data_IF_746730240598
#
_entry.id   IF_746730240598
#
_cell.length_a   1.000
_cell.length_b   1.000
_cell.length_c   1.000
_cell.angle_alpha   90.00
_cell.angle_beta   90.00
_cell.angle_gamma   90.00
#
_symmetry.space_group_name_H-M   'P 1'
#
loop_
_entity.id
_entity.type
_entity.pdbx_description
1 polymer ?
#
# COMPACT_ATOMS: atom_id res chain seq x y z
N UNK A 1 26.07 15.86 -11.32
CA UNK A 1 25.52 15.23 -10.50
C UNK A 1 24.38 15.70 -9.70
N UNK A 2 23.42 14.71 -9.41
CA UNK A 2 22.16 15.30 -8.82
C UNK A 2 21.87 15.99 -7.38
N UNK A 3 20.83 17.51 -7.78
CA UNK A 3 21.14 18.41 -6.17
C UNK A 3 20.30 17.14 -5.40
N UNK A 4 20.87 17.63 -3.72
CA UNK A 4 19.97 17.16 -2.72
C UNK A 4 18.62 17.05 -2.29
N UNK A 5 18.64 18.97 -3.14
CA UNK A 5 16.83 18.77 -2.75
C UNK A 5 15.88 18.31 -3.65
N UNK A 6 16.39 17.36 -3.94
CA UNK A 6 14.91 16.07 -4.43
C UNK A 6 15.06 14.73 -3.73
N UNK A 7 16.20 14.71 -2.79
CA UNK A 7 16.45 13.92 -1.66
C UNK A 7 15.13 13.31 -0.50
N UNK A 8 13.97 12.83 -0.85
CA UNK A 8 12.90 12.84 0.01
C UNK A 8 13.32 12.16 1.53
N UNK A 9 14.45 11.25 2.09
CA UNK A 9 14.39 10.44 2.65
C UNK A 9 15.68 9.51 2.15
N UNK A 10 16.56 9.45 3.79
CA UNK A 10 17.49 8.28 3.59
C UNK A 10 17.14 7.31 4.36
N UNK A 11 17.08 5.70 3.80
CA UNK A 11 16.95 4.71 4.41
C UNK A 11 17.93 4.25 5.28
N UNK A 12 18.24 3.39 6.26
CA UNK A 12 19.43 2.94 7.04
C UNK A 12 19.08 1.18 7.06
N UNK A 13 19.32 0.44 6.21
CA UNK A 13 18.97 -0.65 6.02
C UNK A 13 17.87 -0.90 5.63
N UNK A 14 17.37 -2.51 5.15
CA UNK A 14 16.74 -2.95 4.96
C UNK A 14 16.19 -4.18 5.17
N UNK A 15 14.67 -4.32 5.98
CA UNK A 15 14.35 -5.85 6.22
C UNK A 15 15.05 -5.90 7.46
N UNK A 16 15.29 -4.87 8.62
CA UNK A 16 16.63 -5.52 9.11
C UNK A 16 16.15 -6.39 10.31
N UNK A 17 15.13 -6.94 10.56
CA UNK A 17 14.48 -7.89 10.80
C UNK A 17 15.04 -9.29 10.29
N UNK A 18 15.37 -9.55 9.16
CA UNK A 18 15.83 -10.70 8.48
C UNK A 18 17.03 -10.82 8.23
N UNK A 19 18.46 -9.71 8.92
CA UNK A 19 19.51 -9.81 8.87
C UNK A 19 20.31 -11.56 9.75
N UNK A 20 19.43 -11.46 10.83
CA UNK A 20 20.04 -12.89 11.82
C UNK A 20 19.72 -14.39 10.85
N UNK A 21 19.31 -14.49 9.64
CA UNK A 21 18.70 -15.24 8.97
C UNK A 21 19.94 -15.40 7.74
N UNK A 22 20.22 -14.37 7.19
CA UNK A 22 21.07 -14.24 6.49
C UNK A 22 22.25 -14.96 6.65
N UNK A 23 22.35 -16.18 6.05
CA UNK A 23 23.74 -16.83 6.51
C UNK A 23 24.17 -17.89 5.34
N UNK A 24 25.68 -17.78 4.98
CA UNK A 24 26.97 -18.00 4.17
C UNK A 24 27.44 -18.89 4.67
N UNK A 25 27.54 -20.33 4.05
CA UNK A 25 28.51 -21.15 4.68
C UNK A 25 28.81 -21.39 5.82
N UNK A 26 27.86 -21.36 6.55
CA UNK A 26 27.66 -21.87 8.28
C UNK A 26 27.69 -20.54 9.14
N UNK A 27 27.94 -19.24 8.12
CA UNK A 27 28.07 -17.76 9.10
C UNK A 27 27.12 -16.61 8.69
N UNK A 28 26.57 -16.25 9.66
CA UNK A 28 25.29 -15.76 9.77
C UNK A 28 25.84 -14.00 9.62
N UNK A 29 25.08 -13.15 8.83
CA UNK A 29 25.53 -11.69 8.87
C UNK A 29 25.35 -11.16 10.12
N UNK A 30 24.56 -11.33 10.76
CA UNK A 30 24.25 -11.45 12.60
C UNK A 30 23.76 -12.75 13.67
N UNK A 31 24.12 -12.49 14.97
CA UNK A 31 24.32 -13.11 15.76
C UNK A 31 22.60 -13.47 16.01
N UNK A 32 22.01 -14.65 15.32
CA UNK A 32 20.60 -14.45 15.96
C UNK A 32 19.99 -14.68 17.39
N UNK A 33 20.81 -15.09 17.98
CA UNK A 33 20.67 -14.85 19.91
C UNK A 33 20.74 -13.16 19.97
N UNK A 34 21.23 -12.16 19.40
CA UNK A 34 21.42 -10.82 20.18
C UNK A 34 21.01 -9.96 19.06
N UNK A 35 20.63 -10.09 17.96
CA UNK A 35 20.11 -9.44 16.82
C UNK A 35 18.33 -9.08 17.34
N UNK A 36 18.35 -8.04 17.70
CA UNK A 36 16.81 -7.34 17.98
C UNK A 36 16.91 -6.12 17.43
N UNK A 37 15.65 -5.30 17.40
CA UNK A 37 15.20 -3.81 17.27
C UNK A 37 15.91 -3.20 18.28
N UNK A 38 16.45 -3.30 20.26
CA UNK A 38 17.06 -2.71 20.33
C UNK A 38 18.66 -2.58 19.81
N UNK A 39 19.25 -3.56 20.01
CA UNK A 39 20.63 -3.56 19.09
C UNK A 39 20.56 -3.15 18.10
N UNK A 40 19.75 -3.00 17.23
CA UNK A 40 19.52 -2.09 15.65
C UNK A 40 19.45 -0.57 15.85
N UNK A 41 18.84 -0.09 17.09
CA UNK A 41 18.58 1.51 17.15
C UNK A 41 20.15 1.69 17.42
N UNK A 42 20.67 1.06 17.98
CA UNK A 42 22.35 1.61 18.81
C UNK A 42 23.04 2.07 16.75
N UNK A 43 23.05 1.01 15.88
CA UNK A 43 23.82 0.90 15.08
C UNK A 43 22.95 1.81 14.07
N UNK A 44 21.71 2.24 13.63
CA UNK A 44 21.13 3.50 13.24
C UNK A 44 21.65 4.80 13.89
N UNK A 45 21.90 5.18 15.14
CA UNK A 45 21.90 6.22 15.45
C UNK A 45 24.14 6.44 15.18
N UNK A 46 24.93 5.17 15.24
CA UNK A 46 25.79 5.51 15.05
C UNK A 46 26.13 5.74 13.04
N UNK A 47 25.38 4.87 12.18
CA UNK A 47 24.95 4.92 10.93
C UNK A 47 24.51 6.63 10.77
N UNK A 48 23.54 7.20 11.39
CA UNK A 48 23.34 8.57 10.99
C UNK A 48 23.93 9.42 11.60
N UNK A 49 25.04 9.39 12.53
CA UNK A 49 26.28 10.69 12.86
C UNK A 49 26.91 10.24 12.10
N UNK A 50 27.25 8.50 11.69
CA UNK A 50 28.56 8.64 10.39
C UNK A 50 28.14 9.81 8.86
N UNK A 51 27.37 9.14 8.44
CA UNK A 51 26.65 10.31 7.52
C UNK A 51 26.35 11.50 7.57
N UNK A 52 26.29 12.15 8.78
CA UNK A 52 26.17 13.29 9.06
C UNK A 52 27.55 14.23 9.23
N UNK A 53 28.68 12.95 9.76
CA UNK A 53 29.76 14.03 9.61
C UNK A 53 30.82 13.67 8.43
N UNK A 54 30.39 13.02 7.50
CA UNK A 54 31.34 12.77 6.49
C UNK A 54 31.05 12.84 5.27
N UNK A 55 29.20 13.12 5.32
CA UNK A 55 28.93 13.46 3.55
C UNK A 55 28.70 14.94 3.60
N UNK A 56 29.57 15.91 3.13
CA UNK A 56 29.62 17.09 3.23
C UNK A 56 28.61 18.02 2.82
N UNK A 57 27.44 17.26 1.65
CA UNK A 57 26.25 18.00 0.89
C UNK A 57 25.15 17.59 1.54
N UNK A 58 25.15 16.70 2.92
CA UNK A 58 24.35 16.38 3.40
C UNK A 58 23.84 17.23 4.46
N UNK A 59 22.33 17.25 4.91
CA UNK A 59 21.47 18.32 5.28
C UNK A 59 21.96 17.95 6.69
N UNK A 60 22.40 19.29 6.96
CA UNK A 60 22.81 19.21 9.01
C UNK A 60 21.59 19.19 9.83
N UNK A 61 20.64 20.12 9.48
CA UNK A 61 19.44 19.65 10.03
C UNK A 61 18.50 19.46 9.46
N UNK A 62 17.22 19.39 10.40
CA UNK A 62 15.57 18.88 9.70
C UNK A 62 15.64 17.46 9.60
N UNK A 63 14.31 16.34 9.36
CA UNK A 63 13.87 15.04 8.99
C UNK A 63 14.11 14.83 7.81
N UNK A 64 15.19 14.10 7.58
CA UNK A 64 16.02 13.18 6.29
C UNK A 64 15.83 11.54 6.56
N UNK A 65 16.09 10.93 7.68
CA UNK A 65 16.34 9.73 7.93
C UNK A 65 14.91 8.97 8.12
N UNK A 66 15.38 7.60 7.52
CA UNK A 66 13.97 6.76 7.22
C UNK A 66 14.80 5.62 8.50
N UNK A 67 13.65 4.63 9.47
CA UNK A 67 14.56 4.06 10.15
C UNK A 67 13.41 3.18 10.17
N UNK A 68 13.77 1.42 10.78
CA UNK A 68 13.38 0.46 11.41
C UNK A 68 12.81 -0.46 9.94
N UNK A 69 12.55 0.41 8.92
CA UNK A 69 12.25 -0.46 7.81
C UNK A 69 11.94 -1.83 7.95
N UNK A 70 11.53 -2.63 8.63
CA UNK A 70 11.30 -3.92 9.08
C UNK A 70 10.53 -4.43 7.89
N UNK A 71 10.80 -6.07 7.37
CA UNK A 71 10.50 -6.77 6.52
C UNK A 71 8.55 -6.82 6.75
N UNK A 72 7.65 -8.06 5.85
CA UNK A 72 6.81 -8.16 5.99
C UNK A 72 6.68 -9.04 7.15
N UNK A 73 5.67 -8.96 8.48
CA UNK A 73 5.29 -9.99 9.21
C UNK A 73 4.57 -11.10 9.58
N UNK A 74 5.95 -11.76 8.48
CA UNK A 74 5.83 -13.85 8.19
C UNK A 74 6.01 -14.78 9.57
N UNK A 75 6.53 -14.02 10.46
CA UNK A 75 6.96 -14.34 11.88
C UNK A 75 6.47 -13.73 13.05
N UNK A 76 5.60 -13.06 12.60
CA UNK A 76 5.65 -12.24 14.11
C UNK A 76 4.85 -13.13 15.21
N UNK A 77 4.31 -14.00 15.11
CA UNK A 77 4.09 -14.85 16.78
C UNK A 77 4.89 -15.50 16.85
N UNK A 78 6.08 -16.28 16.07
CA UNK A 78 6.63 -16.44 16.47
C UNK A 78 9.06 -15.63 16.51
N UNK A 79 8.65 -14.29 16.36
CA UNK A 79 9.81 -13.36 16.12
C UNK A 79 9.46 -12.29 16.83
N UNK A 80 9.23 -12.20 17.92
CA UNK A 80 8.47 -10.97 19.14
C UNK A 80 10.10 -10.10 19.31
N UNK A 81 11.12 -10.11 18.66
CA UNK A 81 12.54 -9.33 18.85
C UNK A 81 12.09 -8.08 17.95
N UNK A 82 10.76 -8.19 17.12
CA UNK A 82 11.72 -7.09 15.81
C UNK A 82 9.47 -6.72 16.49
N UNK A 83 9.63 -5.65 16.91
CA UNK A 83 8.32 -4.79 17.12
C UNK A 83 8.70 -3.52 17.56
N UNK A 84 7.45 -2.19 16.99
CA UNK A 84 7.44 -1.05 17.45
C UNK A 84 7.68 -0.60 18.30
N UNK A 85 7.33 -0.67 19.16
CA UNK A 85 7.45 -0.07 20.67
C UNK A 85 9.06 -0.32 21.48
N UNK A 86 9.64 -1.47 21.53
CA UNK A 86 10.85 -1.53 22.20
C UNK A 86 11.90 -0.70 21.10
N UNK A 87 11.89 -0.99 19.43
CA UNK A 87 12.46 0.46 19.07
C UNK A 87 12.33 1.33 19.22
N UNK A 88 10.93 1.70 19.17
CA UNK A 88 11.19 3.39 19.48
C UNK A 88 11.80 3.85 20.82
N UNK A 89 11.37 3.05 21.76
CA UNK A 89 11.71 2.87 22.93
C UNK A 89 13.29 3.59 23.14
N UNK A 90 14.41 2.55 22.56
CA UNK A 90 15.64 2.33 22.24
C UNK A 90 15.80 3.62 21.68
N UNK A 91 15.53 3.93 20.49
CA UNK A 91 16.31 4.73 19.37
C UNK A 91 16.09 6.15 20.02
N UNK A 92 15.13 6.73 21.00
CA UNK A 92 14.72 7.81 21.83
C UNK A 92 15.48 7.92 22.32
N UNK A 93 16.00 6.90 23.16
CA UNK A 93 17.44 6.92 24.03
C UNK A 93 19.02 7.37 23.60
N UNK A 94 18.78 7.17 22.24
CA UNK A 94 20.44 7.00 21.63
C UNK A 94 19.89 8.32 20.54
N UNK A 95 18.98 8.52 19.61
CA UNK A 95 18.89 9.62 19.00
C UNK A 95 18.08 10.44 18.93
N UNK A 96 18.41 11.78 17.89
CA UNK A 96 17.81 12.91 18.04
C UNK A 96 16.47 13.24 17.18
N UNK A 97 15.89 12.38 17.16
CA UNK A 97 14.43 11.66 17.14
C UNK A 97 14.01 13.31 15.70
N UNK A 98 14.69 14.49 15.81
CA UNK A 98 14.17 15.38 14.93
C UNK A 98 15.14 15.47 14.03
N UNK A 99 16.12 14.64 13.74
CA UNK A 99 16.60 13.90 12.35
C UNK A 99 15.73 12.93 11.93
N UNK A 100 14.67 12.20 12.57
CA UNK A 100 14.26 11.34 12.08
C UNK A 100 13.08 11.64 11.25
N UNK A 101 12.90 11.45 9.92
CA UNK A 101 11.61 11.93 9.27
C UNK A 101 10.27 10.74 9.61
N UNK A 102 10.60 9.76 9.37
CA UNK A 102 9.93 8.64 9.11
C UNK A 102 10.37 7.03 9.65
N UNK A 103 8.82 6.24 10.58
CA UNK A 103 9.46 5.05 10.22
C UNK A 103 8.84 3.84 9.21
N UNK A 104 9.20 3.27 9.06
CA UNK A 104 8.70 2.29 7.88
C UNK A 104 8.64 0.87 8.07
N UNK A 105 8.03 0.17 7.43
CA UNK A 105 7.83 -1.14 7.62
C UNK A 105 6.86 -1.72 6.10
N UNK A 106 7.51 -2.77 5.76
CA UNK A 106 6.82 -3.78 4.51
C UNK A 106 5.87 -4.40 5.09
N UNK A 107 4.98 -4.59 3.86
CA UNK A 107 3.70 -5.50 4.03
C UNK A 107 3.53 -6.53 2.70
N UNK A 108 3.58 -7.66 2.62
CA UNK A 108 3.20 -8.20 1.93
C UNK A 108 1.91 -9.25 2.28
N UNK A 109 0.54 -9.11 1.53
CA UNK A 109 -0.11 -10.33 2.50
C UNK A 109 0.19 -11.84 1.81
N UNK A 110 0.88 -12.49 2.88
CA UNK A 110 0.34 -13.95 2.43
C UNK A 110 -1.15 -14.21 2.83
N UNK A 111 -1.93 -15.09 1.69
CA UNK A 111 -2.89 -15.28 1.64
C UNK A 111 -3.59 -16.40 3.17
N UNK A 112 -2.51 -16.50 4.37
CA UNK A 112 -2.67 -17.09 5.32
C UNK A 112 -2.67 -16.42 6.57
N UNK A 113 -2.51 -15.13 6.34
CA UNK A 113 -2.37 -13.92 7.77
C UNK A 113 -3.06 -13.18 7.69
N UNK A 114 -4.72 -13.24 8.33
CA UNK A 114 -5.41 -12.01 8.41
C UNK A 114 -5.14 -11.86 10.06
N UNK A 115 -4.73 -12.53 10.65
CA UNK A 115 -3.81 -12.16 11.95
C UNK A 115 -2.26 -10.86 11.76
N UNK A 116 -1.77 -11.20 11.03
CA UNK A 116 -0.61 -10.24 10.35
C UNK A 116 -1.00 -9.15 9.92
N UNK A 117 -2.10 -9.14 9.33
CA UNK A 117 -2.54 -7.93 8.94
C UNK A 117 -3.23 -7.16 9.89
N UNK A 118 -4.07 -7.84 10.75
CA UNK A 118 -4.53 -6.98 11.78
C UNK A 118 -3.64 -6.64 12.88
N UNK A 119 -2.61 -7.79 12.93
CA UNK A 119 -1.25 -7.15 13.91
C UNK A 119 -0.90 -5.80 13.38
N UNK A 120 -0.01 -5.69 12.85
CA UNK A 120 0.20 -4.87 11.53
C UNK A 120 -0.30 -3.39 11.72
N UNK A 121 -1.90 -3.71 11.02
CA UNK A 121 -2.74 -2.52 11.48
C UNK A 121 -2.79 -2.08 13.19
N UNK A 122 -2.69 -2.84 14.11
CA UNK A 122 -3.06 -2.39 15.82
C UNK A 122 -1.43 -1.87 16.17
N UNK A 123 -0.67 -2.41 15.20
CA UNK A 123 1.41 -2.23 15.75
C UNK A 123 0.91 -0.48 15.41
N UNK A 124 0.64 -0.18 14.25
CA UNK A 124 0.41 1.14 13.52
C UNK A 124 -0.32 2.41 14.49
N UNK A 125 -1.37 1.47 15.10
CA UNK A 125 -2.56 2.55 15.28
C UNK A 125 -1.73 2.55 16.50
N UNK A 126 -0.94 2.25 17.57
CA UNK A 126 -0.46 1.95 18.91
C UNK A 126 0.75 3.14 18.55
N UNK A 127 1.38 2.90 17.41
CA UNK A 127 2.62 3.79 16.95
C UNK A 127 2.53 5.52 16.82
N UNK A 128 1.40 5.37 16.08
CA UNK A 128 0.67 6.51 15.59
C UNK A 128 0.08 7.38 17.05
N UNK A 129 -0.50 6.43 17.67
CA UNK A 129 -1.03 7.28 19.12
C UNK A 129 -0.23 7.80 19.93
N UNK A 130 1.38 6.90 20.28
CA UNK A 130 2.45 7.12 20.84
C UNK A 130 3.54 8.44 20.28
N UNK A 131 3.55 8.51 18.98
CA UNK A 131 4.14 9.13 18.45
C UNK A 131 3.53 9.69 17.00
N UNK A 132 2.58 10.75 17.77
CA UNK A 132 2.09 11.81 16.38
C UNK A 132 3.07 12.55 15.99
N UNK A 133 4.39 13.25 16.00
CA UNK A 133 5.14 13.54 15.48
C UNK A 133 5.95 13.27 14.19
N UNK A 134 5.87 11.56 14.63
CA UNK A 134 6.80 10.55 13.69
C UNK A 134 5.60 10.00 12.50
N UNK A 135 6.37 10.60 11.24
CA UNK A 135 5.19 9.76 9.52
C UNK A 135 5.73 8.09 9.98
N UNK A 136 4.56 7.39 9.96
CA UNK A 136 4.79 5.74 9.56
C UNK A 136 4.24 5.57 8.31
N UNK A 137 5.11 5.03 7.53
CA UNK A 137 5.01 4.67 5.87
C UNK A 137 5.55 3.03 5.57
N UNK A 138 4.44 2.97 4.97
CA UNK A 138 4.83 1.11 4.04
C UNK A 138 5.68 1.71 3.04
N UNK A 139 7.01 1.43 3.12
CA UNK A 139 7.75 1.82 2.19
C UNK A 139 8.21 0.83 1.32
N UNK A 140 7.69 -0.47 1.20
CA UNK A 140 7.82 -1.93 0.49
C UNK A 140 6.41 -2.38 0.62
N UNK A 141 5.38 -2.47 -0.40
CA UNK A 141 4.31 -3.10 -0.05
C UNK A 141 4.05 -3.77 -1.49
N UNK A 142 3.64 -5.35 -1.55
CA UNK A 142 3.32 -5.97 -2.70
C UNK A 142 2.08 -6.77 -2.28
N UNK A 143 1.16 -7.10 -3.59
CA UNK A 143 -0.11 -7.85 -3.43
C UNK A 143 0.42 -9.41 -3.46
N UNK A 144 0.44 -10.04 -2.69
CA UNK A 144 1.08 -11.46 -2.73
C UNK A 144 -0.23 -12.31 -2.83
N UNK A 145 -1.23 -11.72 -3.85
CA UNK A 145 -2.41 -12.95 -3.73
C UNK A 145 -2.88 -13.90 -4.10
N UNK A 146 -1.24 -14.58 -4.80
CA UNK A 146 -0.76 -16.15 -5.04
C UNK A 146 -0.21 -16.71 -4.10
N UNK A 147 -0.13 -17.39 -3.15
CA UNK A 147 0.07 -18.55 -2.48
C UNK A 147 0.40 -20.07 -2.59
N UNK A 148 -0.25 -19.73 -4.03
CA UNK A 148 -0.25 -21.50 -4.67
C UNK A 148 1.58 -22.25 -5.06
N UNK A 149 1.67 -23.71 -4.95
CA UNK A 149 2.80 -24.54 -5.30
C UNK A 149 2.93 -23.35 -6.52
N UNK A 150 1.87 -23.24 -7.54
CA UNK A 150 1.58 -22.76 -9.00
C UNK A 150 2.15 -21.24 -9.13
N UNK A 151 3.09 -21.06 -9.55
CA UNK A 151 3.61 -19.31 -9.51
C UNK A 151 3.26 -18.68 -10.77
N UNK A 152 2.91 -19.58 -11.79
CA UNK A 152 2.06 -18.92 -12.89
C UNK A 152 0.46 -18.85 -12.07
N UNK A 153 -0.07 -19.51 -11.99
CA UNK A 153 -1.82 -19.05 -11.43
C UNK A 153 -1.36 -17.37 -10.51
N UNK A 154 -0.34 -17.89 -9.43
CA UNK A 154 0.13 -16.48 -8.48
C UNK A 154 0.29 -15.36 -9.36
N UNK A 155 1.04 -15.17 -10.54
CA UNK A 155 1.01 -14.35 -11.01
C UNK A 155 -0.20 -13.71 -12.01
N UNK A 156 -0.99 -14.55 -12.21
CA UNK A 156 -2.42 -14.30 -13.04
C UNK A 156 -2.53 -13.69 -12.19
N UNK A 157 -3.19 -14.29 -10.93
CA UNK A 157 -3.32 -13.00 -9.67
C UNK A 157 -3.17 -12.09 -9.25
N UNK A 158 -2.10 -11.84 -8.88
CA UNK A 158 -1.35 -10.54 -8.61
C UNK A 158 -1.50 -9.56 -9.99
N UNK A 159 -1.78 -10.15 -11.02
CA UNK A 159 -1.36 -9.24 -11.98
C UNK A 159 -2.93 -8.50 -12.85
N UNK A 160 -3.90 -9.29 -11.82
CA UNK A 160 -5.45 -9.37 -12.52
C UNK A 160 -6.38 -8.30 -11.74
N UNK A 161 -7.80 -8.14 -12.89
CA UNK A 161 -8.23 -6.81 -12.13
C UNK A 161 -8.58 -7.33 -10.26
N UNK A 162 -8.28 -8.39 -10.15
CA UNK A 162 -8.37 -8.93 -8.07
C UNK A 162 -7.05 -7.77 -8.11
N UNK A 163 -6.40 -7.99 -8.38
CA UNK A 163 -4.78 -7.04 -7.73
C UNK A 163 -5.45 -5.48 -7.64
N UNK A 164 -5.95 -5.06 -8.72
CA UNK A 164 -6.65 -3.50 -8.88
C UNK A 164 -7.85 -3.15 -7.84
N UNK A 165 -8.39 -4.63 -7.17
CA UNK A 165 -9.54 -4.04 -6.44
C UNK A 165 -8.90 -4.19 -5.16
N UNK A 166 -7.77 -5.18 -4.79
CA UNK A 166 -6.92 -4.90 -3.42
C UNK A 166 -6.14 -3.61 -3.32
N UNK A 167 -5.42 -3.36 -4.76
CA UNK A 167 -5.10 -2.31 -4.22
C UNK A 167 -5.79 -0.79 -4.05
N UNK A 168 -6.83 -1.41 -4.29
CA UNK A 168 -8.07 0.32 -4.01
C UNK A 168 -8.38 -0.09 -2.36
N UNK A 169 -8.34 -1.33 -2.05
CA UNK A 169 -8.98 -1.32 -0.58
C UNK A 169 -7.36 -1.08 0.36
N UNK A 170 -6.64 -1.88 -0.03
CA UNK A 170 -5.40 -1.94 0.92
C UNK A 170 -4.95 -0.49 0.96
N UNK A 171 -4.90 0.28 -0.49
CA UNK A 171 -4.39 2.08 0.18
C UNK A 171 -5.36 2.67 0.57
N UNK A 172 -6.47 2.43 0.45
CA UNK A 172 -7.62 3.73 1.14
C UNK A 172 -7.65 3.11 2.93
N UNK A 173 -7.81 1.44 2.92
CA UNK A 173 -7.85 0.73 4.52
C UNK A 173 -6.21 1.96 5.17
N UNK A 174 -5.18 1.72 4.96
CA UNK A 174 -3.90 2.32 5.50
C UNK A 174 -3.82 3.78 5.60
N UNK A 175 -4.37 4.30 4.70
CA UNK A 175 -4.68 5.82 4.31
C UNK A 175 -5.58 6.08 5.93
N UNK A 176 -6.56 5.44 6.03
CA UNK A 176 -7.93 5.66 7.13
C UNK A 176 -7.49 5.93 8.24
N UNK A 177 -6.08 4.85 8.87
CA UNK A 177 -5.20 4.91 9.94
C UNK A 177 -3.87 5.47 9.90
N UNK A 178 -3.97 6.60 9.37
CA UNK A 178 -2.80 7.85 8.97
C UNK A 178 -1.49 6.99 8.70
N UNK A 179 -1.40 6.15 7.75
CA UNK A 179 -0.15 5.63 7.20
C UNK A 179 -0.02 6.94 5.94
N UNK A 180 1.01 7.71 6.18
CA UNK A 180 1.64 8.82 5.73
C UNK A 180 1.86 8.91 4.24
N UNK A 181 2.90 7.57 4.25
CA UNK A 181 3.08 7.20 2.84
C UNK A 181 3.15 5.42 2.12
N UNK A 182 2.74 5.24 1.14
CA UNK A 182 2.44 4.22 0.75
C UNK A 182 3.58 3.62 -0.67
N UNK A 183 4.62 2.63 -1.13
CA UNK A 183 5.12 2.82 -1.79
C UNK A 183 5.15 1.34 -2.51
N UNK A 184 4.00 1.20 -3.46
CA UNK A 184 3.75 -0.35 -4.03
C UNK A 184 5.51 -0.77 -4.72
N UNK A 185 5.71 -2.19 -4.16
CA UNK A 185 6.77 -2.63 -4.55
C UNK A 185 6.87 -3.24 -6.40
N UNK A 186 8.05 -2.22 -7.27
CA UNK A 186 8.40 -2.85 -8.72
C UNK A 186 9.40 -3.60 -9.28
N UNK A 187 9.43 -4.34 -9.66
CA UNK A 187 9.95 -4.99 -10.24
C UNK A 187 9.37 -5.59 -11.69
N UNK A 188 10.97 -6.28 -12.62
CA UNK A 188 10.15 -6.60 -13.41
C UNK A 188 9.75 -7.75 -13.81
N UNK A 189 9.88 -8.98 -12.54
CA UNK A 189 9.09 -10.25 -12.90
C UNK A 189 8.25 -10.31 -11.84
N UNK A 190 7.99 -9.14 -10.81
CA UNK A 190 6.76 -9.24 -9.78
C UNK A 190 5.23 -9.00 -10.65
N UNK A 191 4.45 -10.17 -9.84
CA UNK A 191 2.79 -10.63 -10.70
C UNK A 191 2.38 -8.93 -10.59
N UNK A 192 2.33 -8.73 -8.92
CA UNK A 192 1.62 -6.99 -8.23
C UNK A 192 2.08 -5.58 -8.54
N UNK A 193 3.31 -5.99 -9.54
CA UNK A 193 3.78 -4.53 -10.30
C UNK A 193 2.68 -3.93 -10.91
N UNK A 194 2.54 -2.51 -11.06
CA UNK A 194 1.25 -2.01 -11.50
C UNK A 194 1.74 -1.87 -13.26
N UNK A 195 3.24 -2.20 -13.91
CA UNK A 195 3.23 -2.34 -14.73
C UNK A 195 4.58 -3.32 -15.45
N UNK A 196 4.44 -3.64 -16.42
CA UNK A 196 6.15 -4.48 -17.66
C UNK A 196 6.40 -3.01 -18.04
N UNK A 197 7.85 -2.23 -17.72
CA UNK A 197 8.10 -1.60 -18.57
C UNK A 197 8.59 -1.71 -19.93
N UNK A 198 9.38 -3.06 -20.16
CA UNK A 198 10.20 -3.27 -21.23
C UNK A 198 9.59 -5.20 -21.69
N UNK A 199 9.79 -5.35 -22.93
CA UNK A 199 10.06 -6.75 -22.75
C UNK A 199 10.64 -7.81 -22.22
N UNK A 200 9.58 -8.91 -21.82
CA UNK A 200 9.85 -9.65 -21.15
C UNK A 200 9.56 -11.22 -21.57
N UNK A 201 10.67 -12.14 -22.19
CA UNK A 201 9.86 -13.33 -22.75
C UNK A 201 9.43 -12.85 -24.04
N UNK A 202 8.28 -13.19 -23.96
CA UNK A 202 7.21 -13.12 -25.14
C UNK A 202 6.11 -11.64 -25.04
N UNK A 203 6.23 -11.52 -23.82
CA UNK A 203 5.40 -10.67 -22.92
C UNK A 203 5.79 -8.89 -23.35
N UNK A 204 4.95 -8.19 -24.35
CA UNK A 204 5.38 -6.83 -24.87
C UNK A 204 4.87 -5.88 -23.19
N UNK A 205 5.70 -4.62 -23.45
CA UNK A 205 5.23 -3.78 -22.06
C UNK A 205 3.61 -3.55 -22.40
N UNK A 206 3.38 -3.70 -21.31
CA UNK A 206 2.07 -3.70 -20.48
C UNK A 206 1.82 -3.19 -19.06
N UNK A 207 0.48 -2.26 -18.80
CA UNK A 207 0.29 -2.21 -18.08
C UNK A 207 -0.44 -3.72 -17.48
N UNK A 208 -0.31 -3.67 -15.78
CA UNK A 208 -1.32 -5.05 -15.18
C UNK A 208 -2.35 -4.31 -13.91
N UNK A 209 -3.33 -4.96 -13.50
CA UNK A 209 -4.32 -4.68 -13.01
C UNK A 209 -3.97 -4.01 -12.11
N UNK A 210 -3.21 -3.55 -10.73
CA UNK A 210 -2.33 -2.74 -10.20
C UNK A 210 -2.46 -1.19 -10.29
N UNK A 211 -2.20 -1.22 -11.86
CA UNK A 211 -2.22 0.33 -12.22
C UNK A 211 -3.42 0.83 -12.51
N UNK A 212 -4.72 -0.10 -12.56
CA UNK A 212 -5.48 0.82 -12.14
C UNK A 212 -6.53 0.94 -10.65
N UNK A 213 -5.78 0.38 -9.94
CA UNK A 213 -6.07 0.68 -8.59
C UNK A 213 -5.34 1.70 -8.33
N UNK A 214 -4.05 2.05 -8.72
CA UNK A 214 -3.25 3.01 -8.58
C UNK A 214 -3.65 4.48 -8.84
N UNK A 215 -4.52 4.52 -10.52
CA UNK A 215 -5.35 5.40 -10.83
C UNK A 215 -6.72 5.42 -10.07
N UNK A 216 -7.58 4.75 -9.66
CA UNK A 216 -8.47 4.72 -8.87
C UNK A 216 -8.46 5.85 -7.70
N UNK A 217 -7.13 5.01 -6.92
CA UNK A 217 -6.30 6.00 -5.77
C UNK A 217 -6.16 7.25 -5.89
N UNK A 218 -5.58 7.65 -7.08
CA UNK A 218 -5.02 8.77 -7.30
C UNK A 218 -6.23 9.86 -7.71
N UNK A 219 -7.17 8.92 -8.61
CA UNK A 219 -8.17 10.34 -8.59
C UNK A 219 -9.07 9.99 -7.47
N UNK A 220 -9.23 9.37 -6.32
CA UNK A 220 -9.94 9.80 -5.42
C UNK A 220 -9.34 10.63 -4.48
N UNK A 221 -7.84 10.46 -4.05
CA UNK A 221 -7.80 11.44 -3.31
C UNK A 221 -7.35 12.47 -3.84
N UNK A 222 -7.22 13.03 -4.97
CA UNK A 222 -6.65 14.01 -6.08
C UNK A 222 -5.41 14.55 -5.69
N UNK A 223 -4.73 15.94 -6.19
CA UNK A 223 -3.41 16.90 -5.86
C UNK A 223 -3.73 17.50 -4.98
N UNK A 224 -5.41 17.86 -4.41
CA UNK A 224 -5.88 18.75 -3.12
C UNK A 224 -4.87 18.62 -1.63
N UNK A 225 -4.75 19.75 -0.90
CA UNK A 225 -4.42 19.56 0.48
C UNK A 225 -5.87 19.24 1.00
N UNK A 226 -5.09 19.18 2.57
CA UNK A 226 -6.51 19.07 3.69
C UNK A 226 -7.12 17.88 3.21
N UNK A 227 -6.66 16.40 2.89
CA UNK A 227 -7.93 15.72 2.74
C UNK A 227 -7.76 14.67 3.96
N UNK A 228 -8.82 14.02 4.30
CA UNK A 228 -8.98 13.32 5.24
C UNK A 228 -9.97 11.96 4.77
N UNK A 229 -9.63 11.22 4.99
CA UNK A 229 -9.91 9.67 4.40
C UNK A 229 -10.29 8.71 6.18
N UNK A 230 -11.74 8.24 6.07
CA UNK A 230 -11.98 7.18 6.81
C UNK A 230 -12.82 5.98 6.25
N UNK A 231 -12.36 4.60 7.16
CA UNK A 231 -13.03 3.60 6.77
C UNK A 231 -14.83 4.34 7.07
N UNK A 232 -15.74 3.41 6.79
CA UNK A 232 -16.77 4.08 6.69
C UNK A 232 -17.52 2.33 7.12
N UNK A 233 -18.29 1.99 8.01
CA UNK A 233 -18.86 1.01 8.82
C UNK A 233 -19.75 0.05 7.93
N UNK A 234 -19.39 -1.44 7.57
CA UNK A 234 -19.50 -2.45 6.83
C UNK A 234 -20.92 -2.36 6.17
N UNK A 235 -21.21 -1.88 5.07
CA UNK A 235 -22.56 -1.41 4.62
C UNK A 235 -23.31 -2.25 4.35
N UNK A 236 -24.43 -2.11 4.71
CA UNK A 236 -25.76 -3.05 4.67
C UNK A 236 -25.12 -4.28 4.77
N UNK A 237 -24.08 -4.32 6.26
CA UNK A 237 -23.77 -5.74 6.75
C UNK A 237 -23.12 -6.61 5.89
N UNK A 238 -22.46 -6.35 4.88
CA UNK A 238 -21.93 -7.08 3.76
C UNK A 238 -20.11 -7.13 3.74
N UNK A 239 -19.77 -8.43 4.22
CA UNK A 239 -18.74 -8.64 4.78
C UNK A 239 -17.62 -8.34 3.29
N UNK A 240 -17.93 -8.92 2.32
CA UNK A 240 -17.45 -8.34 0.88
C UNK A 240 -17.24 -7.04 0.45
N UNK A 241 -18.07 -5.92 1.38
CA UNK A 241 -17.81 -4.47 0.61
C UNK A 241 -17.32 -3.72 2.33
N UNK A 242 -15.86 -3.59 1.34
CA UNK A 242 -15.42 -2.04 2.01
C UNK A 242 -15.91 -0.65 1.51
N UNK A 243 -16.05 0.00 2.80
CA UNK A 243 -16.40 1.89 1.76
C UNK A 243 -14.67 2.61 2.80
N UNK A 244 -14.81 3.60 1.97
CA UNK A 244 -14.35 4.69 2.41
C UNK A 244 -14.78 6.24 2.01
N UNK A 245 -14.83 6.78 3.05
CA UNK A 245 -15.17 8.60 2.76
C UNK A 245 -14.40 9.18 2.63
N UNK A 246 -14.25 10.20 1.98
CA UNK A 246 -13.16 11.64 1.68
C UNK A 246 -13.71 13.21 2.04
N UNK A 247 -12.93 13.33 2.95
CA UNK A 247 -13.63 14.35 3.29
C UNK A 247 -12.24 15.47 2.86
N UNK A 248 -12.16 16.94 2.38
CA UNK A 248 -11.92 17.77 1.66
C UNK A 248 -11.70 18.88 2.31
N UNK A 249 -11.33 19.57 3.42
CA UNK A 249 -11.63 20.42 4.39
C UNK A 249 -12.77 20.73 5.33
N UNK A 250 -12.90 19.35 5.53
CA UNK A 250 -14.02 18.99 6.31
C UNK A 250 -15.43 18.12 5.69
N UNK A 251 -15.61 18.61 4.75
CA UNK A 251 -16.47 18.35 3.64
C UNK A 251 -16.46 16.83 2.97
N UNK A 252 -17.65 16.23 3.02
CA UNK A 252 -17.79 14.82 2.33
C UNK A 252 -17.65 15.07 0.24
N UNK A 253 -16.82 14.67 0.08
CA UNK A 253 -16.55 14.91 -1.66
C UNK A 253 -16.51 13.49 -2.23
N UNK A 254 -16.03 12.84 -1.60
CA UNK A 254 -16.19 11.25 -2.87
C UNK A 254 -16.39 9.79 -1.87
N UNK A 255 -17.29 9.43 -2.14
CA UNK A 255 -17.16 7.69 -1.17
C UNK A 255 -16.57 7.00 -2.15
N UNK A 256 -15.68 6.00 -2.04
CA UNK A 256 -15.26 4.69 -2.69
C UNK A 256 -15.87 3.17 -1.80
N UNK A 257 -16.89 2.63 -2.97
CA UNK A 257 -17.51 1.26 -2.57
C UNK A 257 -15.78 0.09 -3.16
N UNK A 258 -15.80 -0.44 -2.54
CA UNK A 258 -15.06 -1.97 -2.84
C UNK A 258 -15.91 -3.14 -2.96
N UNK A 259 -16.18 -3.64 -3.85
CA UNK A 259 -16.83 -4.66 -3.61
C UNK A 259 -15.81 -6.27 -4.24
N UNK A 260 -15.19 -7.00 -3.06
CA UNK A 260 -14.48 -8.40 -3.28
C UNK A 260 -14.98 -9.25 -3.19
N UNK A 261 -16.17 -9.45 -3.86
CA UNK A 261 -17.02 -10.80 -3.91
C UNK A 261 -16.12 -11.09 -5.09
N UNK A 262 -15.46 -12.39 -4.79
CA UNK A 262 -15.16 -12.92 -6.10
C UNK A 262 -15.94 -13.42 -7.00
N UNK A 263 -15.84 -13.14 -8.13
CA UNK A 263 -16.40 -13.77 -9.39
C UNK A 263 -15.46 -14.21 -10.59
N UNK A 264 -15.35 -15.11 -10.72
CA UNK A 264 -14.77 -15.75 -12.54
C UNK A 264 -15.74 -15.92 -13.02
N UNK A 265 -15.27 -15.79 -14.55
CA UNK A 265 -15.95 -15.87 -15.48
C UNK A 265 -16.04 -17.11 -16.00
N UNK A 266 -15.20 -18.29 -15.31
CA UNK A 266 -15.73 -19.85 -15.14
C UNK A 266 -16.68 -20.47 -14.28
N UNK A 267 -17.31 -19.73 -13.58
CA UNK A 267 -17.87 -19.95 -12.68
C UNK A 267 -19.46 -20.25 -12.81
N UNK A 268 -19.69 -21.21 -12.65
CA UNK A 268 -21.39 -21.77 -12.66
C UNK A 268 -22.23 -20.65 -11.66
N UNK A 269 -21.87 -19.72 -11.15
CA UNK A 269 -22.70 -18.78 -10.45
C UNK A 269 -22.57 -17.44 -10.67
N UNK A 270 -24.27 -16.95 -11.11
CA UNK A 270 -24.65 -15.90 -12.53
C UNK A 270 -23.51 -14.70 -11.29
N UNK A 271 -23.77 -13.69 -12.27
CA UNK A 271 -22.58 -12.64 -11.93
C UNK A 271 -23.95 -12.23 -11.00
N UNK A 272 -23.59 -11.16 -9.97
CA UNK A 272 -24.58 -10.60 -9.12
C UNK A 272 -25.13 -9.30 -9.87
N UNK A 273 -26.11 -9.11 -10.20
CA UNK A 273 -26.68 -7.67 -11.20
C UNK A 273 -26.79 -6.93 -10.25
N UNK A 274 -27.07 -6.85 -9.13
CA UNK A 274 -27.26 -5.64 -8.32
C UNK A 274 -26.57 -5.95 -7.05
N UNK A 275 -26.16 -4.82 -6.19
CA UNK A 275 -25.86 -4.78 -4.98
C UNK A 275 -26.64 -3.42 -4.59
N UNK A 276 -27.85 -3.41 -3.40
CA UNK A 276 -28.19 -2.60 -2.82
C UNK A 276 -27.20 -2.14 -1.70
N UNK A 277 -27.05 -0.70 -1.39
CA UNK A 277 -25.99 -0.58 -0.02
C UNK A 277 -26.44 0.48 0.19
N UNK A 278 -27.11 0.90 2.00
CA UNK A 278 -27.36 2.03 2.24
C UNK A 278 -26.03 2.86 3.17
N UNK A 279 -25.73 3.97 2.99
CA UNK A 279 -25.05 5.02 3.03
C UNK A 279 -25.35 6.15 3.76
N UNK A 280 -26.21 5.36 5.07
CA UNK A 280 -27.10 6.19 6.13
C UNK A 280 -26.12 6.82 7.00
N UNK A 281 -24.72 6.66 7.39
CA UNK A 281 -23.23 7.49 8.08
C UNK A 281 -22.61 8.47 7.10
N UNK A 282 -23.25 8.50 5.75
CA UNK A 282 -22.78 9.93 5.03
C UNK A 282 -23.31 11.40 5.56
N UNK A 283 -24.59 11.42 6.42
CA UNK A 283 -24.99 12.68 7.15
C UNK A 283 -26.07 13.14 5.58
N UNK A 284 -26.33 14.50 6.62
CA UNK A 284 -27.27 15.13 5.79
C UNK A 284 -26.41 16.13 4.10
N UNK A 285 -25.49 16.19 4.06
CA UNK A 285 -24.42 17.29 3.33
C UNK A 285 -23.69 15.71 1.91
N UNK A 286 -24.75 14.78 1.68
CA UNK A 286 -25.06 14.39 0.68
C UNK A 286 -26.15 14.91 -0.46
N UNK A 287 -25.31 15.47 -1.63
CA UNK A 287 -25.95 16.18 -2.85
C UNK A 287 -26.99 15.39 -3.59
N UNK A 288 -27.95 16.22 -4.14
CA UNK A 288 -29.40 15.55 -4.78
C UNK A 288 -28.79 14.47 -5.89
N UNK A 289 -27.66 14.54 -6.40
CA UNK A 289 -26.94 14.01 -7.61
C UNK A 289 -25.64 13.91 -7.61
N UNK A 290 -25.30 12.87 -7.37
CA UNK A 290 -24.06 11.92 -7.25
C UNK A 290 -23.51 11.34 -8.43
N UNK A 291 -22.31 11.59 -8.93
CA UNK A 291 -21.39 10.86 -10.31
C UNK A 291 -20.83 9.67 -10.15
N UNK A 292 -21.12 8.80 -10.57
CA UNK A 292 -20.60 7.24 -10.56
C UNK A 292 -19.88 6.72 -11.16
N UNK A 293 -18.48 6.71 -10.83
CA UNK A 293 -16.63 6.15 -11.55
C UNK A 293 -17.18 4.37 -11.30
N UNK A 294 -16.49 3.49 -11.82
CA UNK A 294 -16.16 2.31 -11.63
C UNK A 294 -14.76 2.32 -12.57
N UNK A 295 -14.21 1.29 -11.28
CA UNK A 295 -13.17 0.45 -11.81
C UNK A 295 -13.61 -0.85 -12.29
N UNK A 296 -13.47 -1.41 -13.30
CA UNK A 296 -14.50 -2.51 -13.90
C UNK A 296 -13.07 -3.56 -14.59
N UNK A 297 -13.78 -4.84 -14.48
CA UNK A 297 -13.51 -5.78 -15.99
C UNK A 297 -14.39 -6.93 -15.52
N UNK A 298 -14.01 -8.04 -16.94
CA UNK A 298 -15.31 -9.13 -17.37
C UNK A 298 -15.26 -10.06 -16.11
N UNK A 299 -14.00 -10.38 -15.55
CA UNK A 299 -13.73 -10.93 -14.49
C UNK A 299 -12.66 -10.75 -13.45
N UNK A 300 -12.61 -11.34 -11.62
CA UNK A 300 -11.58 -11.36 -11.59
C UNK A 300 -10.03 -11.22 -11.45
N UNK A 301 -10.86 -12.40 -12.33
CA UNK A 301 -9.05 -12.57 -13.00
C UNK A 301 -8.10 -12.50 -14.24
N UNK A 302 -9.15 -11.08 -14.78
CA UNK A 302 -9.12 -10.92 -15.82
C UNK A 302 -7.79 -10.20 -16.07
N UNK A 303 -6.80 -10.34 -17.16
CA UNK A 303 -5.62 -9.53 -17.05
C UNK A 303 -5.77 -8.54 -18.06
N UNK A 304 -6.88 -8.17 -19.02
CA UNK A 304 -7.50 -7.39 -20.25
C UNK A 304 -8.50 -7.06 -19.98
N UNK A 305 -8.96 -5.51 -20.42
CA UNK A 305 -10.81 -5.19 -20.21
C UNK A 305 -10.66 -4.88 -19.17
N UNK A 306 -9.52 -4.11 -18.63
CA UNK A 306 -9.93 -3.29 -17.24
C UNK A 306 -9.99 -2.09 -17.60
N UNK A 307 -10.53 -1.48 -16.81
CA UNK A 307 -11.20 -0.07 -16.99
C UNK A 307 -11.19 0.81 -15.49
N UNK A 308 -10.73 2.57 -15.60
CA UNK A 308 -11.13 3.33 -14.33
C UNK A 308 -12.00 4.05 -15.04
N UNK A 309 -13.48 4.48 -14.76
CA UNK A 309 -14.53 5.41 -14.96
C UNK A 309 -14.50 5.80 -16.79
N UNK A 310 -14.62 4.00 -17.41
CA UNK A 310 -14.52 4.30 -18.83
C UNK A 310 -12.85 4.47 -19.69
N UNK A 311 -12.09 4.56 -18.56
CA UNK A 311 -10.80 4.62 -19.40
C UNK A 311 -9.58 3.19 -19.03
N UNK A 312 -9.17 3.23 -20.16
CA UNK A 312 -8.01 2.35 -20.05
C UNK A 312 -6.82 3.11 -21.13
N UNK A 313 -5.61 2.38 -20.86
CA UNK A 313 -4.17 3.15 -20.87
C UNK A 313 -3.48 2.10 -21.98
N UNK A 314 -3.68 1.68 -23.03
CA UNK A 314 -3.21 0.71 -24.07
C UNK A 314 -1.38 0.87 -24.18
N UNK A 315 -0.86 0.56 -24.06
CA UNK A 315 0.80 0.95 -24.34
C UNK A 315 0.87 1.68 -25.50
N UNK A 316 -0.22 1.18 -26.65
CA UNK A 316 0.39 1.82 -27.84
C UNK A 316 0.04 3.20 -27.75
N UNK A 317 -0.68 3.93 -26.87
CA UNK A 317 -1.54 5.19 -26.96
C UNK A 317 -0.51 6.03 -26.57
N UNK A 318 0.45 6.70 -27.65
CA UNK A 318 1.89 7.60 -26.75
C UNK A 318 0.83 8.91 -25.91
N UNK A 319 0.01 9.17 -26.41
CA UNK A 319 -1.12 10.72 -25.37
C UNK A 319 -0.76 10.82 -23.84
N UNK A 320 -0.61 9.57 -23.42
CA UNK A 320 -0.83 9.50 -21.69
C UNK A 320 -2.45 9.74 -21.20
N UNK A 321 -3.29 10.44 -22.22
CA UNK A 321 -4.67 10.68 -22.18
C UNK A 321 -5.50 9.15 -22.38
N UNK A 322 -5.44 8.76 -21.24
CA UNK A 322 -7.14 7.21 -21.13
C UNK A 322 -7.95 7.26 -22.59
N UNK A 323 -7.25 6.22 -23.02
CA UNK A 323 -8.78 6.19 -24.51
C UNK A 323 -10.07 5.64 -23.71
N UNK A 324 -11.00 6.00 -24.22
CA UNK A 324 -12.18 5.55 -24.24
C UNK A 324 -12.45 4.31 -23.87
N UNK A 325 -13.30 3.59 -23.56
CA UNK A 325 -14.07 1.99 -23.90
C UNK A 325 -15.46 1.84 -24.01
N UNK A 326 -16.12 1.33 -24.89
CA UNK A 326 -17.49 1.77 -24.86
C UNK A 326 -18.80 1.60 -23.46
N UNK A 327 -18.53 2.43 -22.59
CA UNK A 327 -19.48 2.38 -21.01
C UNK A 327 -20.02 3.54 -21.41
N UNK A 328 -21.03 3.84 -20.22
CA UNK A 328 -22.09 4.89 -20.54
C UNK A 328 -21.91 5.64 -18.75
N UNK A 329 -21.79 6.57 -18.61
CA UNK A 329 -21.50 7.10 -17.44
C UNK A 329 -22.87 7.00 -16.62
N UNK A 330 -23.33 7.02 -14.83
CA UNK A 330 -24.27 7.15 -14.54
C UNK A 330 -24.55 7.99 -13.61
N UNK A 331 -25.29 8.24 -13.20
CA UNK A 331 -25.48 9.23 -12.10
C UNK A 331 -26.73 8.71 -11.04
N UNK A 332 -26.78 8.71 -9.82
CA UNK A 332 -27.85 8.61 -8.98
C UNK A 332 -28.39 9.37 -8.21
N UNK A 333 -29.43 9.03 -8.23
CA UNK A 333 -30.37 10.43 -7.31
C UNK A 333 -30.48 9.88 -5.74
N UNK A 334 -30.24 11.00 -4.45
CA UNK A 334 -30.76 10.74 -3.70
C UNK A 334 -32.65 10.52 -3.43
N UNK A 335 -32.72 9.38 -3.10
CA UNK A 335 -34.36 8.97 -3.00
C UNK A 335 -34.55 9.77 -1.47
#
# INVERSE_FOLDING_TARGET
MGNVSKLYALEIGNEVDVYARQCYNGSCIRNPQTWDSETYAEEVQGHIDLLTKNVTNFPQTGRIFQIFDKGTEIDWPTNTKWTLTPFMQSISEVEDLTRVKQVAQHYRPELTSYLATRHMLAETLIYKTRNPQLDFVLSEVGNAIGSSSNKTTDAILESSLGSAVWTVDWMLCVMSINVTRINMQMGRIFGFAAWQPNQLQDAPPHLKGGFYGHVFVADFISNQGSLRVIELPQPSGNKNISAYARFHHGTLTKVALINQELWLGSSNRPRASNVSLNLEALGPDVPARVKVQKLWGPSANTLTNISWAGLDWPFNNITGGGTPVKKRQRYLHRN
#
